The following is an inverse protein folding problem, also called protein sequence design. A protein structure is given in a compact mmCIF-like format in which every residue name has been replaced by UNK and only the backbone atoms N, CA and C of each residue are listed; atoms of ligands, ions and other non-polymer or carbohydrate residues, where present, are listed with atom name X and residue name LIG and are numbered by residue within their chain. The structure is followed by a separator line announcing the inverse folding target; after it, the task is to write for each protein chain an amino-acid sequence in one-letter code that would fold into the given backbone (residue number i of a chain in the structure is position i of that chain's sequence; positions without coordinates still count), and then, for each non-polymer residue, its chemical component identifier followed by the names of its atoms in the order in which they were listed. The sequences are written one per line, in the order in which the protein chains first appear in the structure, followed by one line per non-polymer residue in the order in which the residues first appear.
data_IF_956483237342
#
_entry.id   IF_956483237342
#
_cell.length_a   1.000
_cell.length_b   1.000
_cell.length_c   1.000
_cell.angle_alpha   90.00
_cell.angle_beta   90.00
_cell.angle_gamma   90.00
#
_symmetry.space_group_name_H-M   'P 1'
#
loop_
_entity.id
_entity.type
_entity.pdbx_description
1 polymer ?
#
# COMPACT_ATOMS: atom_id res chain seq x y z
N UNK A 1 -14.52 6.30 6.70
CA UNK A 1 -13.66 7.29 7.19
C UNK A 1 -11.97 7.68 6.57
N UNK A 2 -11.73 8.41 5.60
CA UNK A 2 -10.42 8.58 5.32
C UNK A 2 -9.47 8.50 6.27
N UNK A 3 -8.34 7.55 6.80
CA UNK A 3 -7.22 7.64 7.53
C UNK A 3 -6.59 9.25 6.98
N UNK A 4 -6.29 9.90 8.52
CA UNK A 4 -5.88 11.55 8.00
C UNK A 4 -4.04 11.26 7.12
N UNK A 5 -3.42 10.19 7.43
CA UNK A 5 -2.01 9.78 6.35
C UNK A 5 -2.78 9.92 5.34
N UNK A 6 -3.91 9.58 4.51
CA UNK A 6 -3.63 9.10 2.94
C UNK A 6 -3.90 10.29 2.04
N UNK A 7 -4.66 11.08 2.26
CA UNK A 7 -4.46 12.59 1.71
C UNK A 7 -3.71 13.25 1.51
N UNK A 8 -2.75 13.09 2.73
CA UNK A 8 -1.30 13.67 2.67
C UNK A 8 -0.13 12.96 1.86
N UNK A 9 -0.50 11.65 1.51
CA UNK A 9 0.38 10.72 1.26
C UNK A 9 0.25 11.03 -0.50
N UNK A 10 1.91 10.45 -0.95
CA UNK A 10 2.55 10.55 -2.19
C UNK A 10 2.64 9.29 -2.57
N UNK A 11 2.15 9.02 -3.98
CA UNK A 11 2.87 7.73 -4.71
C UNK A 11 3.42 8.79 -5.66
N UNK A 12 4.44 7.33 -6.23
CA UNK A 12 5.15 7.97 -7.70
C UNK A 12 5.49 6.89 -8.31
N UNK A 13 5.82 6.71 -9.71
CA UNK A 13 6.95 5.63 -10.06
C UNK A 13 8.83 5.83 -9.67
N UNK A 14 9.25 4.60 -8.82
CA UNK A 14 10.33 4.56 -8.78
C UNK A 14 10.98 4.62 -10.26
N UNK A 15 12.15 5.32 -11.30
CA UNK A 15 12.54 5.62 -11.98
C UNK A 15 13.69 3.88 -12.33
N UNK A 16 13.49 3.96 -13.61
CA UNK A 16 13.95 2.33 -13.98
C UNK A 16 15.70 2.21 -13.41
N UNK A 17 16.52 3.27 -14.01
CA UNK A 17 17.73 3.49 -13.55
C UNK A 17 17.49 3.44 -11.28
N UNK A 18 17.11 3.31 -10.96
CA UNK A 18 16.83 3.16 -9.24
C UNK A 18 16.15 2.25 -8.86
N UNK A 19 15.54 1.12 -9.78
CA UNK A 19 15.15 -0.19 -9.24
C UNK A 19 13.91 -0.18 -9.58
N UNK A 20 13.27 0.14 -10.60
CA UNK A 20 12.08 0.14 -10.68
C UNK A 20 10.69 -0.32 -10.05
N UNK A 21 9.61 0.80 -9.65
CA UNK A 21 8.85 0.01 -8.44
C UNK A 21 7.67 1.23 -8.28
N UNK A 22 7.68 1.13 -7.29
CA UNK A 22 6.30 2.19 -6.50
C UNK A 22 6.87 2.81 -5.31
N UNK A 23 7.05 3.91 -5.21
CA UNK A 23 7.44 4.98 -4.17
C UNK A 23 6.28 5.29 -3.77
N UNK A 24 6.02 5.06 -2.45
CA UNK A 24 4.83 5.39 -1.02
C UNK A 24 5.20 6.23 -0.29
N UNK A 25 4.92 7.79 0.02
CA UNK A 25 5.75 8.81 0.70
C UNK A 25 4.52 9.40 1.72
N UNK A 26 4.93 9.88 2.64
CA UNK A 26 4.07 10.18 3.85
C UNK A 26 4.93 10.96 5.14
N UNK A 27 3.78 11.61 5.39
CA UNK A 27 4.58 12.39 6.92
C UNK A 27 4.56 11.44 7.90
N UNK A 28 3.78 10.18 7.70
CA UNK A 28 3.69 9.13 8.91
C UNK A 28 3.54 9.28 10.32
N UNK A 29 3.27 10.59 10.79
CA UNK A 29 3.20 11.72 12.07
C UNK A 29 2.32 10.60 12.94
N UNK A 30 2.92 11.37 14.51
CA UNK A 30 2.34 10.36 15.52
C UNK A 30 0.63 11.29 15.48
N UNK A 31 -0.04 10.68 15.80
CA UNK A 31 -1.18 10.75 15.52
C UNK A 31 -1.95 10.71 16.82
N UNK A 32 -2.37 11.90 17.46
CA UNK A 32 -2.88 11.92 18.96
C UNK A 32 -4.09 10.84 19.21
N UNK A 33 -3.75 10.37 20.10
CA UNK A 33 -5.44 9.01 20.27
C UNK A 33 -5.12 7.93 19.40
N UNK A 34 -4.26 7.62 19.04
CA UNK A 34 -3.97 6.85 17.67
C UNK A 34 -2.60 5.75 17.55
N UNK A 35 -1.64 7.14 17.61
CA UNK A 35 -0.15 6.96 17.64
C UNK A 35 0.67 7.20 18.57
N UNK A 36 1.18 7.50 19.78
CA UNK A 36 1.45 7.91 20.79
C UNK A 36 2.92 7.98 20.28
N UNK A 37 3.34 7.68 19.34
CA UNK A 37 4.54 7.81 19.19
C UNK A 37 5.20 7.59 17.97
N UNK A 38 5.88 8.13 16.88
CA UNK A 38 6.62 7.64 15.72
C UNK A 38 6.70 6.41 15.26
N UNK A 39 5.59 6.15 14.25
CA UNK A 39 5.93 4.96 13.59
C UNK A 39 7.07 4.40 13.05
N UNK A 40 7.71 2.95 14.08
CA UNK A 40 8.70 2.42 14.13
C UNK A 40 8.50 1.28 12.87
N UNK A 41 7.63 0.80 12.50
CA UNK A 41 6.96 -0.09 11.98
C UNK A 41 5.89 0.15 10.86
N UNK A 42 5.98 0.17 10.01
CA UNK A 42 4.88 0.30 8.84
C UNK A 42 4.78 -1.06 7.96
N UNK A 43 3.89 -1.40 8.23
CA UNK A 43 2.86 -2.46 6.93
C UNK A 43 2.62 -2.26 6.10
N UNK A 44 2.24 -2.45 4.90
CA UNK A 44 1.52 -2.35 4.03
C UNK A 44 1.44 -3.70 3.04
N UNK A 45 -0.39 -3.62 2.81
CA UNK A 45 -0.74 -4.86 2.11
C UNK A 45 -1.35 -4.25 0.51
N UNK A 46 -0.53 -4.96 -0.20
CA UNK A 46 -1.18 -4.87 -2.15
C UNK A 46 -1.78 -5.88 -2.72
N UNK A 47 -3.32 -5.06 -2.74
CA UNK A 47 -4.09 -6.52 -4.03
C UNK A 47 -4.18 -5.56 -5.17
N UNK A 48 -3.03 -6.39 -6.47
CA UNK A 48 -2.74 -6.53 -7.66
C UNK A 48 -3.06 -7.17 -8.69
N UNK A 49 -3.80 -6.80 -9.64
CA UNK A 49 -3.98 -7.80 -10.54
C UNK A 49 -3.24 -7.10 -12.17
N UNK A 50 -2.25 -8.29 -13.10
CA UNK A 50 -1.80 -7.58 -14.12
C UNK A 50 -2.62 -7.56 -15.11
N UNK A 51 -2.63 -6.85 -16.23
CA UNK A 51 -3.58 -6.49 -17.09
C UNK A 51 -3.99 -7.96 -17.54
N UNK A 52 -2.85 -8.73 -17.76
CA UNK A 52 -3.13 -10.55 -18.03
C UNK A 52 -4.41 -10.54 -17.33
N UNK A 53 -3.96 -10.72 -15.86
CA UNK A 53 -4.97 -11.79 -15.00
C UNK A 53 -6.55 -10.62 -15.04
N UNK A 54 -6.42 -9.44 -14.83
CA UNK A 54 -7.82 -8.53 -15.18
C UNK A 54 -8.21 -9.04 -16.56
N UNK A 55 -7.77 -9.45 -17.49
CA UNK A 55 -8.39 -9.55 -18.60
C UNK A 55 -9.29 -10.94 -19.03
N UNK A 56 -8.53 -12.37 -18.42
CA UNK A 56 -9.11 -13.44 -18.13
C UNK A 56 -10.38 -13.62 -17.01
N UNK A 57 -10.65 -11.95 -16.64
CA UNK A 57 -11.69 -11.95 -15.42
C UNK A 57 -11.51 -12.84 -14.24
N UNK A 58 -10.21 -12.94 -13.70
CA UNK A 58 -9.32 -13.11 -13.03
C UNK A 58 -9.84 -12.31 -11.50
N UNK A 59 -10.41 -13.39 -10.22
CA UNK A 59 -10.86 -12.38 -9.23
C UNK A 59 -9.60 -12.80 -8.31
N UNK A 60 -8.69 -12.72 -8.49
CA UNK A 60 -7.58 -13.20 -7.75
C UNK A 60 -6.50 -12.36 -8.38
N UNK A 61 -5.74 -11.80 -7.22
CA UNK A 61 -4.57 -10.68 -7.08
C UNK A 61 -3.70 -11.39 -7.13
N UNK A 62 -2.10 -11.19 -7.17
CA UNK A 62 -1.15 -11.59 -7.09
C UNK A 62 -1.01 -11.68 -5.40
N UNK A 63 -0.03 -12.47 -5.03
CA UNK A 63 -0.05 -12.89 -3.64
C UNK A 63 -1.80 -13.76 -3.29
N UNK A 64 -2.12 -14.04 -4.08
CA UNK A 64 -3.40 -14.58 -3.41
C UNK A 64 -4.61 -13.97 -3.28
N UNK A 65 -5.59 -14.58 -2.28
CA UNK A 65 -6.62 -13.89 -1.84
C UNK A 65 -6.37 -13.05 -0.97
N UNK A 66 -5.07 -13.05 0.14
CA UNK A 66 -4.90 -12.05 0.99
C UNK A 66 -3.85 -10.77 0.15
N UNK A 67 -3.55 -11.28 -0.82
CA UNK A 67 -2.41 -10.19 -1.79
C UNK A 67 -1.27 -9.96 -0.95
N UNK A 68 -0.21 -9.30 -1.33
CA UNK A 68 1.18 -9.17 -0.77
C UNK A 68 1.45 -8.40 0.37
N UNK A 69 1.85 -8.60 1.57
CA UNK A 69 1.85 -8.07 2.51
C UNK A 69 3.64 -8.01 2.41
N UNK A 70 3.66 -6.18 2.74
CA UNK A 70 5.77 -5.76 3.27
C UNK A 70 5.08 -4.92 4.73
N UNK A 71 5.87 -5.60 4.92
CA UNK A 71 6.52 -4.99 6.58
C UNK A 71 7.65 -4.49 6.53
N UNK A 72 7.80 -3.16 6.72
CA UNK A 72 9.26 -2.82 6.88
C UNK A 72 9.39 -2.42 8.38
N UNK A 73 10.84 -2.05 9.14
CA UNK A 73 10.78 -1.95 10.54
C UNK A 73 12.32 -1.60 10.62
N UNK A 74 12.79 -0.85 11.36
CA UNK A 74 13.85 -0.12 11.70
C UNK A 74 15.38 -1.36 11.75
N UNK A 75 14.88 -2.37 12.37
CA UNK A 75 15.84 -3.38 12.41
C UNK A 75 15.90 -4.26 11.29
N UNK A 76 14.58 -5.01 10.99
CA UNK A 76 14.61 -6.04 10.14
C UNK A 76 14.77 -5.80 8.72
N UNK A 77 14.16 -4.18 7.94
CA UNK A 77 14.47 -4.21 6.51
C UNK A 77 13.16 -4.24 5.79
N UNK A 78 12.65 -4.68 5.02
CA UNK A 78 11.68 -5.29 4.36
C UNK A 78 11.60 -6.47 4.32
N UNK A 79 10.18 -7.01 4.87
CA UNK A 79 9.55 -8.41 4.64
C UNK A 79 8.49 -8.38 3.95
N UNK A 80 8.79 -9.67 3.03
CA UNK A 80 7.22 -9.88 2.27
C UNK A 80 7.00 -11.13 2.37
N UNK A 81 5.78 -11.12 2.39
CA UNK A 81 4.65 -11.84 3.11
C UNK A 81 3.49 -12.22 2.20
N UNK A 82 3.95 -13.43 1.78
CA UNK A 82 2.65 -13.58 0.23
C UNK A 82 1.70 -14.68 0.67
N UNK A 83 0.43 -14.55 1.09
CA UNK A 83 -0.81 -14.97 0.90
C UNK A 83 -0.67 -15.51 2.99
N UNK A 84 0.43 -14.99 3.44
CA UNK A 84 0.51 -15.39 4.83
C UNK A 84 -0.30 -14.73 5.46
N UNK A 85 -1.43 -15.31 6.76
CA UNK A 85 -2.08 -14.27 7.49
C UNK A 85 -1.07 -13.28 8.70
N UNK A 86 -1.48 -12.05 8.34
CA UNK A 86 -1.21 -10.96 9.14
C UNK A 86 -2.31 -10.07 10.12
N UNK A 87 -2.79 -10.86 10.90
CA UNK A 87 -3.74 -10.23 12.04
C UNK A 87 -4.39 -8.57 12.36
N UNK A 88 -3.32 -7.86 11.69
CA UNK A 88 -3.63 -6.76 11.85
C UNK A 88 -4.31 -5.84 10.84
N UNK A 89 -3.64 -6.52 9.29
CA UNK A 89 -3.88 -5.63 8.33
C UNK A 89 -4.97 -6.58 7.70
N UNK A 90 -5.15 -7.72 8.05
CA UNK A 90 -6.82 -8.88 7.74
C UNK A 90 -7.64 -8.42 8.27
N UNK A 91 -7.53 -7.01 9.46
CA UNK A 91 -8.55 -6.48 10.21
C UNK A 91 -9.18 -4.65 9.33
N UNK A 92 -8.21 -4.30 9.17
CA UNK A 92 -7.85 -2.69 8.44
C UNK A 92 -8.49 -2.79 7.05
N UNK A 93 -9.57 -1.68 7.18
CA UNK A 93 -10.36 -1.02 6.37
C UNK A 93 -9.18 -1.32 4.54
N UNK A 94 -9.97 -2.33 3.76
CA UNK A 94 -9.76 -1.91 2.38
C UNK A 94 -9.95 -0.75 1.51
N UNK A 95 -9.20 0.18 0.98
CA UNK A 95 -9.10 1.25 0.77
C UNK A 95 -8.95 1.13 -0.84
N UNK A 96 -10.05 0.86 -1.66
CA UNK A 96 -9.78 0.91 -3.61
C UNK A 96 -9.28 1.69 -3.93
N UNK A 97 -8.68 1.35 -4.65
CA UNK A 97 -8.30 2.94 -5.32
C UNK A 97 -7.88 2.46 -7.19
N UNK A 98 -9.06 2.46 -7.51
CA UNK A 98 -9.93 2.06 -8.88
C UNK A 98 -10.38 3.67 -8.95
N UNK A 99 -10.83 3.70 -10.66
CA UNK A 99 -11.20 5.14 -10.80
C UNK A 99 -12.11 5.70 -10.71
N UNK A 100 -13.23 4.82 -9.95
CA UNK A 100 -14.38 5.31 -9.61
C UNK A 100 -15.19 5.68 -8.18
N UNK A 101 -14.11 4.68 -7.13
CA UNK A 101 -13.91 5.24 -5.39
C UNK A 101 -12.94 6.25 -5.02
N UNK A 102 -13.52 6.84 -3.92
CA UNK A 102 -13.08 7.78 -2.79
C UNK A 102 -11.81 7.35 -2.93
N UNK A 103 -11.65 6.38 -3.06
CA UNK A 103 -9.27 5.82 -3.21
C UNK A 103 -8.87 6.69 -4.03
N UNK A 104 -9.84 6.50 -5.36
CA UNK A 104 -8.99 7.04 -7.12
C UNK A 104 -8.28 8.02 -6.57
N UNK A 105 -8.74 9.17 -5.95
CA UNK A 105 -7.76 10.34 -5.59
C UNK A 105 -6.60 10.54 -5.05
N UNK A 106 -6.90 9.61 -4.32
CA UNK A 106 -5.47 9.20 -3.20
C UNK A 106 -4.65 8.41 -3.75
N UNK A 107 -3.08 8.70 -3.70
CA UNK A 107 -1.83 7.87 -4.08
C UNK A 107 -1.80 7.74 -5.90
N UNK A 108 -2.13 8.55 -6.56
CA UNK A 108 -2.10 8.47 -8.12
C UNK A 108 -0.56 8.23 -8.09
N UNK A 109 -0.33 7.55 -8.96
CA UNK A 109 1.69 7.61 -9.50
C UNK A 109 1.30 9.28 -10.20
N UNK A 110 1.63 9.90 -9.28
CA UNK A 110 1.98 11.08 -10.59
C UNK A 110 3.26 11.59 -11.51
N UNK A 111 3.28 11.41 -13.11
CA UNK A 111 3.73 12.12 -14.15
C UNK A 111 4.96 12.86 -13.11
N UNK A 112 5.71 12.06 -13.74
CA UNK A 112 7.15 13.10 -13.57
C UNK A 112 6.98 14.51 -14.16
N UNK A 113 6.83 15.50 -13.74
CA UNK A 113 7.22 16.92 -13.86
C UNK A 113 8.49 16.89 -13.88
#
# INVERSE_FOLDING_TARGET
MVPHWLPSSTCSWIPFKEGQGLRLSGPFNIEPGVLGTKPRTVSLRLWYRTPLTALLGAKTFIGGKRGVAFTLSDSDGVVALRDDPTPELDRVPVYVLDANGAGAYYLQPKDKT
#
